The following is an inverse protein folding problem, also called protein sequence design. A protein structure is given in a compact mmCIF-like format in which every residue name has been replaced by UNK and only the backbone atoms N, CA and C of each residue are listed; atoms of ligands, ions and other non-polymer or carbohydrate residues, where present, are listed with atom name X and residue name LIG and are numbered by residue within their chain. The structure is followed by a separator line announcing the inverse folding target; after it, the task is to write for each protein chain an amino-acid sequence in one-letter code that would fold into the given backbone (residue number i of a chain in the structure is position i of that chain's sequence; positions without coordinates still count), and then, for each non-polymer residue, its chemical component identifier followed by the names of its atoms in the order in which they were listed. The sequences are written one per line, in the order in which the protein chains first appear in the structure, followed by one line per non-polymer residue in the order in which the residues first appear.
data_IF_962852849237
#
_entry.id   IF_962852849237
#
_cell.length_a   1.000
_cell.length_b   1.000
_cell.length_c   1.000
_cell.angle_alpha   90.00
_cell.angle_beta   90.00
_cell.angle_gamma   90.00
#
_symmetry.space_group_name_H-M   'P 1'
#
loop_
_entity.id
_entity.type
_entity.pdbx_description
1 polymer ?
#
# COMPACT_ATOMS: atom_id res chain seq x y z
N UNK A 1 0.53 -12.42 -6.68
CA UNK A 1 -0.87 -12.57 -7.26
C UNK A 1 -1.81 -12.40 -5.59
N UNK A 2 -1.91 -13.36 -5.04
CA UNK A 2 -2.47 -13.86 -3.82
C UNK A 2 -2.04 -13.21 -2.63
N UNK A 3 -0.79 -12.36 -2.72
CA UNK A 3 -0.63 -11.87 -1.71
C UNK A 3 -0.54 -10.29 -2.07
N UNK A 4 -1.15 -9.88 -3.35
CA UNK A 4 -1.64 -8.99 -3.77
C UNK A 4 -3.03 -8.65 -3.73
N UNK A 5 -3.63 -9.66 -3.82
CA UNK A 5 -5.13 -9.56 -3.36
C UNK A 5 -5.37 -9.63 -1.56
N UNK A 6 -4.83 -10.27 -1.07
CA UNK A 6 -4.60 -10.46 0.44
C UNK A 6 -4.37 -9.01 0.93
N UNK A 7 -3.29 -8.09 0.61
CA UNK A 7 -2.89 -6.68 0.97
C UNK A 7 -4.03 -5.65 0.64
N UNK A 8 -4.40 -5.65 -0.82
CA UNK A 8 -5.60 -5.22 -1.06
C UNK A 8 -6.81 -5.26 0.04
N UNK A 9 -7.07 -6.74 0.27
CA UNK A 9 -8.47 -6.94 0.54
C UNK A 9 -8.01 -6.23 2.29
N UNK A 10 -7.22 -6.14 2.63
CA UNK A 10 -6.59 -5.68 4.31
C UNK A 10 -6.79 -4.20 3.87
N UNK A 11 -6.63 -3.52 3.23
CA UNK A 11 -6.15 -2.00 3.06
C UNK A 11 -8.27 -1.61 2.88
N UNK A 12 -8.80 -2.65 1.86
CA UNK A 12 -10.46 -1.86 1.86
C UNK A 12 -11.66 -2.81 2.99
N UNK A 13 -11.25 -3.41 3.62
CA UNK A 13 -11.69 -4.41 4.55
C UNK A 13 -11.47 -3.40 5.84
N UNK A 14 -11.02 -2.02 6.00
CA UNK A 14 -10.81 -1.23 7.35
C UNK A 14 -11.68 0.27 7.42
N UNK A 15 -12.75 0.37 7.13
CA UNK A 15 -13.88 0.97 7.23
C UNK A 15 -14.65 0.35 8.50
N UNK A 16 -13.77 0.66 9.88
CA UNK A 16 -14.92 0.42 10.96
C UNK A 16 -16.02 0.80 11.06
N UNK A 17 -17.35 -0.03 11.44
CA UNK A 17 -18.73 -0.05 11.29
C UNK A 17 -18.82 1.09 12.74
N UNK A 18 -19.18 1.91 13.45
CA UNK A 18 -19.90 2.48 14.45
C UNK A 18 -21.64 2.47 14.63
N UNK A 19 -21.82 1.93 15.66
CA UNK A 19 -23.10 2.34 15.65
C UNK A 19 -23.03 3.52 16.76
N UNK A 20 -24.22 4.28 16.74
CA UNK A 20 -24.67 5.52 17.18
C UNK A 20 -23.86 6.05 18.48
N UNK A 21 -23.90 5.22 19.43
CA UNK A 21 -23.42 5.28 20.66
C UNK A 21 -21.66 5.43 20.61
N UNK A 22 -21.39 4.65 20.04
CA UNK A 22 -19.93 3.98 19.33
C UNK A 22 -19.41 5.55 18.79
N UNK A 23 -19.85 5.68 17.79
CA UNK A 23 -20.18 6.96 17.12
C UNK A 23 -19.68 8.19 17.61
N UNK A 24 -20.82 8.64 18.27
CA UNK A 24 -21.06 9.95 19.52
C UNK A 24 -20.10 9.76 20.34
N UNK A 25 -19.19 8.89 21.20
CA UNK A 25 -18.01 8.61 21.76
C UNK A 25 -17.17 8.71 21.37
N UNK A 26 -16.98 8.73 20.09
CA UNK A 26 -15.83 8.59 19.10
C UNK A 26 -15.48 10.07 18.49
N UNK A 27 -17.01 10.83 18.28
CA UNK A 27 -16.39 11.70 17.99
C UNK A 27 -16.60 13.03 19.06
N UNK A 28 -16.41 12.58 20.55
CA UNK A 28 -16.74 13.30 21.40
C UNK A 28 -18.14 14.12 21.11
N UNK A 29 -19.22 13.65 21.25
CA UNK A 29 -20.33 14.37 21.75
C UNK A 29 -21.28 13.17 22.17
N UNK A 30 -22.75 14.09 22.73
CA UNK A 30 -23.81 13.21 22.57
C UNK A 30 -24.38 12.71 21.57
N UNK A 31 -25.07 11.59 21.79
CA UNK A 31 -26.07 10.68 20.76
C UNK A 31 -26.89 11.55 20.63
N UNK A 32 -27.95 12.60 21.62
CA UNK A 32 -28.75 13.51 20.97
C UNK A 32 -27.93 14.79 19.93
N UNK A 33 -26.97 15.34 20.21
CA UNK A 33 -26.39 15.95 19.13
C UNK A 33 -26.19 15.37 17.62
N UNK A 34 -25.85 13.99 17.92
CA UNK A 34 -25.69 13.49 16.45
C UNK A 34 -27.31 13.32 15.75
N UNK A 35 -28.42 12.65 16.55
CA UNK A 35 -29.54 12.74 16.00
C UNK A 35 -29.90 14.29 15.50
N UNK A 36 -29.73 15.18 15.84
CA UNK A 36 -29.92 16.52 15.88
C UNK A 36 -29.16 16.69 14.28
N UNK A 37 -27.85 16.65 14.47
CA UNK A 37 -27.19 16.81 12.98
C UNK A 37 -27.77 16.16 12.07
N UNK A 38 -27.95 15.12 12.36
CA UNK A 38 -29.16 14.21 11.17
C UNK A 38 -30.06 14.90 10.67
N UNK A 39 -30.67 15.16 11.55
CA UNK A 39 -31.97 16.17 11.32
C UNK A 39 -32.16 17.45 10.36
N UNK A 40 -30.49 17.94 10.48
CA UNK A 40 -30.27 18.98 10.28
C UNK A 40 -29.48 18.90 8.83
N UNK A 41 -29.25 17.93 8.17
CA UNK A 41 -29.04 17.46 7.13
C UNK A 41 -27.81 17.27 7.02
N UNK A 42 -26.73 17.89 8.36
CA UNK A 42 -25.27 18.09 8.72
C UNK A 42 -24.20 16.83 8.67
N UNK A 43 -24.92 15.74 8.92
CA UNK A 43 -24.66 13.93 8.86
C UNK A 43 -25.85 12.96 8.45
N UNK A 44 -25.27 12.07 7.35
CA UNK A 44 -26.48 10.95 6.87
C UNK A 44 -25.98 10.16 7.21
N UNK A 45 -26.77 9.85 8.08
CA UNK A 45 -26.28 8.03 8.52
C UNK A 45 -26.53 6.59 7.82
N UNK A 46 -25.65 5.79 7.41
CA UNK A 46 -25.64 5.09 6.65
C UNK A 46 -27.07 3.80 7.41
N UNK A 47 -27.51 3.24 6.69
CA UNK A 47 -28.74 2.39 6.33
C UNK A 47 -28.03 0.82 6.49
N UNK A 48 -28.04 -0.06 7.26
CA UNK A 48 -28.04 -1.38 7.17
C UNK A 48 -29.48 -1.66 6.55
N UNK A 49 -29.42 -3.18 5.56
CA UNK A 49 -30.83 -3.77 5.50
C UNK A 49 -32.20 -3.91 6.69
N UNK A 50 -31.44 -4.18 7.79
CA UNK A 50 -32.23 -4.31 8.90
C UNK A 50 -32.82 -3.35 9.44
N UNK A 51 -32.63 -2.04 8.73
CA UNK A 51 -32.80 -0.52 9.08
C UNK A 51 -32.11 -0.13 10.18
N UNK A 52 -31.12 -0.50 10.78
CA UNK A 52 -30.25 0.01 11.98
C UNK A 52 -29.46 1.03 11.18
N UNK A 53 -29.22 1.80 11.75
CA UNK A 53 -28.46 3.10 11.59
C UNK A 53 -26.71 3.16 11.92
N UNK A 54 -25.71 3.16 11.19
CA UNK A 54 -24.57 3.29 11.28
C UNK A 54 -23.42 4.38 10.56
N UNK A 55 -22.47 4.31 11.25
CA UNK A 55 -21.49 5.63 10.82
C UNK A 55 -20.41 4.39 10.43
N UNK A 56 -19.38 5.16 9.38
CA UNK A 56 -17.70 4.39 9.02
C UNK A 56 -16.71 5.66 9.53
N UNK A 57 -15.83 5.56 9.17
CA UNK A 57 -14.54 6.29 9.48
C UNK A 57 -14.36 7.32 8.45
N UNK A 58 -15.77 7.61 7.57
CA UNK A 58 -15.90 8.71 6.66
C UNK A 58 -16.33 9.79 7.62
N UNK A 59 -17.47 9.18 7.97
CA UNK A 59 -18.16 10.30 8.76
C UNK A 59 -17.41 10.78 9.95
N UNK A 60 -16.81 9.24 10.45
CA UNK A 60 -15.92 10.50 11.57
C UNK A 60 -15.31 11.48 11.49
N UNK A 61 -14.32 11.35 10.26
CA UNK A 61 -13.36 12.53 9.46
C UNK A 61 -14.31 13.33 9.42
N UNK A 62 -15.22 13.10 8.57
CA UNK A 62 -16.19 14.56 8.26
C UNK A 62 -16.92 15.59 9.57
N UNK A 63 -16.90 15.03 10.41
CA UNK A 63 -17.42 15.41 12.16
C UNK A 63 -15.97 16.25 12.90
N UNK A 64 -15.40 15.20 12.72
CA UNK A 64 -13.69 15.62 13.88
C UNK A 64 -12.65 16.57 12.52
N UNK A 65 -12.91 16.52 11.37
CA UNK A 65 -12.23 16.82 10.23
C UNK A 65 -12.84 18.52 9.79
N UNK A 66 -13.20 19.64 11.30
CA UNK A 66 -13.56 20.61 11.54
C UNK A 66 -12.09 21.06 12.32
N UNK A 67 -11.74 19.85 13.33
CA UNK A 67 -10.31 20.22 13.62
C UNK A 67 -9.22 19.54 12.35
N UNK A 68 -8.93 20.86 11.44
CA UNK A 68 -7.80 20.26 10.64
C UNK A 68 -6.54 19.81 11.47
N UNK A 69 -6.53 18.17 12.34
CA UNK A 69 -5.38 17.40 12.21
C UNK A 69 -3.97 17.79 11.19
N UNK A 70 -3.19 18.49 11.95
CA UNK A 70 -2.33 18.71 10.45
C UNK A 70 -2.20 17.12 9.84
N UNK A 71 -2.32 17.10 8.72
CA UNK A 71 -1.98 16.17 8.05
C UNK A 71 -0.52 15.89 7.32
N UNK A 72 0.25 14.91 7.35
CA UNK A 72 1.69 14.68 7.16
C UNK A 72 1.77 14.75 5.48
N UNK A 73 3.07 15.96 5.05
CA UNK A 73 3.70 15.04 4.07
C UNK A 73 4.78 14.57 4.35
N UNK A 74 4.93 13.52 3.83
CA UNK A 74 6.08 12.35 3.51
C UNK A 74 6.88 11.94 2.65
N UNK A 75 7.91 11.65 2.71
CA UNK A 75 8.51 11.50 1.93
C UNK A 75 9.20 9.99 2.33
N UNK A 76 9.60 9.01 1.05
CA UNK A 76 9.08 7.85 1.01
C UNK A 76 10.79 7.42 -0.12
N UNK A 77 11.47 6.74 0.54
CA UNK A 77 12.86 6.56 0.05
C UNK A 77 13.17 5.04 0.38
N UNK A 78 13.66 4.33 -0.88
CA UNK A 78 13.53 2.81 -0.91
C UNK A 78 14.95 2.40 -1.59
N UNK A 79 15.54 1.42 -1.33
CA UNK A 79 16.59 0.48 -2.20
C UNK A 79 16.54 -1.19 -1.88
N UNK A 80 16.64 -1.81 -2.48
CA UNK A 80 16.44 -3.34 -2.52
C UNK A 80 17.15 -4.52 -1.27
N UNK A 81 18.66 -3.71 -1.18
CA UNK A 81 19.47 -4.02 -0.74
C UNK A 81 20.50 -3.43 0.65
N UNK A 82 21.08 -3.94 1.21
CA UNK A 82 21.70 -3.63 2.34
C UNK A 82 22.96 -2.37 1.94
N UNK A 83 24.06 -3.44 0.96
CA UNK A 83 24.77 -2.66 0.08
C UNK A 83 24.54 -1.50 -1.10
N UNK A 84 23.38 -0.97 -0.59
CA UNK A 84 22.84 -0.12 -1.52
C UNK A 84 22.55 1.36 -0.62
N UNK A 85 23.76 1.45 0.48
CA UNK A 85 23.22 2.42 1.44
C UNK A 85 23.30 3.71 0.51
N UNK A 86 24.17 3.64 0.30
CA UNK A 86 25.16 5.14 -0.37
C UNK A 86 23.88 5.70 -1.90
N UNK A 87 23.61 4.83 -2.27
CA UNK A 87 22.13 4.95 -3.11
C UNK A 87 20.88 5.27 -2.82
N UNK A 88 20.60 5.14 -1.32
CA UNK A 88 19.73 5.45 -0.58
C UNK A 88 19.99 6.80 0.00
N UNK A 89 21.13 7.26 0.80
CA UNK A 89 21.87 8.75 0.91
C UNK A 89 21.45 9.38 -0.27
N UNK A 90 22.20 9.18 -1.52
CA UNK A 90 21.67 9.82 -3.00
C UNK A 90 20.40 10.16 -3.22
N UNK A 91 19.38 9.11 -2.65
CA UNK A 91 18.03 9.86 -3.52
C UNK A 91 17.45 10.31 -2.15
N UNK A 92 17.60 10.06 -0.91
CA UNK A 92 17.15 11.46 0.30
C UNK A 92 17.56 12.39 -0.25
N UNK A 93 18.99 12.60 -0.85
CA UNK A 93 19.71 14.12 -0.94
C UNK A 93 18.58 14.60 -2.30
N UNK A 94 18.73 13.82 -3.19
CA UNK A 94 18.04 14.42 -4.36
C UNK A 94 16.81 14.86 -3.52
N UNK A 95 15.66 13.97 -3.32
CA UNK A 95 14.27 14.11 -2.29
C UNK A 95 15.05 15.71 -2.12
N UNK A 96 15.55 16.13 -0.94
CA UNK A 96 15.98 16.99 0.12
C UNK A 96 16.27 18.45 -1.21
N UNK A 97 16.19 18.08 -2.34
CA UNK A 97 16.76 19.40 -3.27
C UNK A 97 15.36 19.90 -3.96
N UNK A 98 15.25 18.89 -4.42
CA UNK A 98 13.25 18.91 -5.04
C UNK A 98 12.30 19.19 -3.89
N UNK A 99 12.01 18.98 -2.72
CA UNK A 99 11.33 19.35 -1.76
C UNK A 99 11.95 20.85 -1.34
N UNK A 100 13.13 21.55 -1.90
CA UNK A 100 13.43 22.57 -1.18
C UNK A 100 13.18 23.39 -2.33
N UNK A 101 13.35 23.50 -3.58
CA UNK A 101 13.23 23.68 -4.99
C UNK A 101 11.75 24.11 -4.97
N UNK A 102 10.93 22.91 -5.11
CA UNK A 102 9.58 22.92 -4.99
C UNK A 102 8.56 23.86 -3.61
N UNK A 103 9.17 24.52 -2.55
CA UNK A 103 9.08 25.09 -1.48
C UNK A 103 7.82 23.98 -0.55
N UNK A 104 8.31 22.79 -0.72
CA UNK A 104 7.74 21.58 0.39
C UNK A 104 8.14 21.29 1.28
N UNK A 105 7.22 21.31 2.63
CA UNK A 105 7.75 21.26 3.86
C UNK A 105 7.49 19.88 3.97
N UNK A 106 8.82 19.18 4.08
CA UNK A 106 8.44 17.65 4.80
C UNK A 106 8.28 17.18 6.32
N UNK A 107 6.94 17.17 6.37
CA UNK A 107 7.15 16.18 8.16
C UNK A 107 8.19 15.29 8.38
N UNK A 108 7.56 14.22 7.30
CA UNK A 108 8.67 12.96 7.97
C UNK A 108 9.56 12.35 6.63
N UNK A 109 10.43 11.90 7.13
CA UNK A 109 11.37 10.77 5.95
C UNK A 109 11.68 9.64 6.50
N UNK A 110 10.77 8.88 5.68
CA UNK A 110 11.03 7.55 5.73
C UNK A 110 11.71 6.70 4.93
N UNK A 111 12.92 6.08 5.25
CA UNK A 111 14.02 5.21 4.62
C UNK A 111 13.79 3.38 4.87
N UNK A 112 13.93 3.11 3.69
CA UNK A 112 13.45 1.84 3.94
C UNK A 112 14.93 0.53 2.79
N UNK A 113 14.86 -0.44 3.40
CA UNK A 113 15.82 -1.54 2.39
C UNK A 113 15.05 -2.40 2.79
N UNK A 114 14.83 -2.80 1.48
CA UNK A 114 13.77 -4.18 0.66
C UNK A 114 13.20 -4.19 -0.38
N UNK A 115 12.71 -5.42 -0.89
CA UNK A 115 12.60 -5.35 -2.59
C UNK A 115 11.26 -4.79 -2.82
N UNK A 116 11.20 -3.92 -3.64
CA UNK A 116 10.04 -3.47 -4.08
C UNK A 116 8.72 -4.59 -4.56
N UNK A 117 9.04 -5.66 -4.57
CA UNK A 117 7.86 -6.74 -4.63
C UNK A 117 7.41 -7.37 -2.83
N UNK A 118 8.52 -7.03 -1.67
CA UNK A 118 8.27 -7.22 -0.86
C UNK A 118 6.82 -6.31 -0.40
N UNK A 119 5.82 -6.75 -0.08
CA UNK A 119 4.25 -6.00 0.27
C UNK A 119 4.62 -6.01 2.18
N UNK A 120 5.29 -6.91 2.22
CA UNK A 120 5.12 -6.96 4.19
C UNK A 120 6.46 -6.27 4.87
N UNK A 121 7.05 -5.43 3.86
CA UNK A 121 7.86 -4.10 4.50
C UNK A 121 6.87 -3.27 5.52
N UNK A 122 7.96 -3.29 6.97
CA UNK A 122 7.11 -2.81 8.00
C UNK A 122 7.12 -0.92 8.06
N UNK A 123 7.93 -0.20 7.44
CA UNK A 123 7.28 1.05 7.27
C UNK A 123 6.55 1.66 5.98
N UNK A 124 6.43 0.44 5.23
CA UNK A 124 5.96 0.48 3.78
C UNK A 124 4.07 0.64 4.99
N UNK A 125 4.09 -0.80 5.33
CA UNK A 125 2.76 -1.16 5.95
C UNK A 125 2.57 -0.18 6.63
N UNK A 126 3.47 0.32 7.87
CA UNK A 126 2.73 1.82 8.89
C UNK A 126 2.16 2.92 8.02
N UNK A 127 2.71 3.44 6.68
CA UNK A 127 2.72 4.64 5.65
C UNK A 127 1.25 3.93 5.22
N UNK A 128 1.21 3.00 4.73
CA UNK A 128 -0.15 2.11 3.79
C UNK A 128 -1.16 2.76 4.72
N UNK A 129 -1.08 2.13 6.22
CA UNK A 129 -1.93 2.05 7.25
C UNK A 129 -2.35 3.71 7.49
N UNK A 130 -1.33 4.57 7.64
CA UNK A 130 -1.51 5.84 7.95
C UNK A 130 -2.29 6.77 6.63
N UNK A 131 -1.81 6.26 5.01
CA UNK A 131 -2.30 6.88 4.17
C UNK A 131 -4.41 6.47 4.03
N UNK A 132 -4.56 4.99 4.62
CA UNK A 132 -5.43 4.35 4.67
C UNK A 132 -6.27 5.40 5.96
N UNK A 133 -5.81 5.77 7.08
CA UNK A 133 -6.54 6.66 8.12
C UNK A 133 -6.60 7.83 7.58
N UNK A 134 -5.84 8.45 6.54
CA UNK A 134 -6.32 9.90 6.16
C UNK A 134 -4.93 10.71 6.82
N UNK A 135 -4.09 10.22 7.34
CA UNK A 135 -3.45 11.07 8.14
C UNK A 135 -2.07 11.61 7.31
N UNK A 136 -1.96 11.25 6.20
CA UNK A 136 -0.74 11.79 5.33
C UNK A 136 -1.71 12.58 4.40
N UNK A 137 -1.25 14.02 4.15
CA UNK A 137 -1.52 14.76 2.85
C UNK A 137 -0.94 14.75 1.27
N UNK A 138 0.54 14.13 1.28
CA UNK A 138 1.11 14.29 0.11
C UNK A 138 2.25 13.34 0.63
N UNK A 139 2.41 12.57 -0.44
CA UNK A 139 3.43 11.04 -0.31
C UNK A 139 4.58 11.47 -1.65
N UNK A 140 5.77 12.01 -1.63
CA UNK A 140 6.63 12.08 -2.29
C UNK A 140 7.79 10.74 -2.30
N UNK A 141 7.77 10.44 -3.73
CA UNK A 141 8.76 9.11 -3.78
C UNK A 141 9.68 9.23 -5.10
N UNK A 142 10.56 9.08 -5.16
CA UNK A 142 11.10 9.63 -6.77
C UNK A 142 11.41 9.40 -7.61
N UNK A 143 10.55 7.82 -7.81
CA UNK A 143 10.00 6.77 -8.63
C UNK A 143 9.02 5.86 -8.03
N UNK A 144 8.07 5.51 -8.91
CA UNK A 144 6.86 4.46 -8.62
C UNK A 144 7.61 2.99 -7.94
N UNK A 145 8.98 2.78 -8.62
CA UNK A 145 9.10 1.43 -8.20
C UNK A 145 9.91 1.64 -6.67
N UNK A 146 10.65 3.13 -6.02
CA UNK A 146 10.63 3.11 -4.23
C UNK A 146 9.36 2.35 -3.38
N UNK A 147 8.22 3.28 -4.46
CA UNK A 147 7.24 2.72 -3.58
C UNK A 147 6.69 1.11 -3.44
N UNK A 148 6.33 0.65 -4.55
CA UNK A 148 5.91 -0.86 -5.10
C UNK A 148 6.11 -0.90 -6.72
N UNK A 149 6.54 -2.16 -6.57
CA UNK A 149 6.69 -2.59 -8.45
C UNK A 149 5.81 -2.59 -9.05
N UNK A 150 4.42 -3.25 -8.35
CA UNK A 150 3.39 -4.00 -8.65
C UNK A 150 2.60 -3.09 -8.38
N UNK A 151 1.17 -2.40 -8.70
CA UNK A 151 0.29 -2.18 -8.33
C UNK A 151 -0.09 -0.91 -7.48
N UNK A 152 1.15 -0.38 -8.06
CA UNK A 152 1.27 1.20 -7.75
C UNK A 152 0.25 2.43 -8.35
N UNK A 153 -0.90 2.05 -9.30
CA UNK A 153 -2.05 2.56 -9.69
C UNK A 153 -3.36 2.69 -8.30
N UNK A 154 -3.20 1.35 -8.01
CA UNK A 154 -4.23 1.23 -7.29
C UNK A 154 -4.11 1.79 -5.65
N UNK A 155 -2.61 1.78 -5.64
CA UNK A 155 -2.22 1.89 -4.16
C UNK A 155 -2.67 3.77 -4.15
N UNK A 156 -2.15 4.75 -5.19
CA UNK A 156 -2.34 5.72 -5.71
C UNK A 156 -3.84 5.85 -5.90
N UNK A 157 -4.95 5.22 -6.25
CA UNK A 157 -6.23 5.45 -6.33
C UNK A 157 -6.85 5.43 -5.19
N UNK A 158 -6.35 4.35 -4.28
CA UNK A 158 -6.49 4.09 -2.49
C UNK A 158 -6.07 5.42 -1.95
N UNK A 159 -5.21 5.87 -1.96
CA UNK A 159 -4.50 6.75 -1.66
C UNK A 159 -5.17 8.46 -1.65
N UNK A 160 -5.76 8.72 -2.63
CA UNK A 160 -6.57 9.88 -3.48
C UNK A 160 -8.23 9.61 -2.79
N UNK A 161 -8.46 8.06 -2.74
CA UNK A 161 -10.09 8.72 -1.96
C UNK A 161 -9.41 8.72 -0.40
N UNK A 162 -8.55 8.52 -0.07
CA UNK A 162 -8.68 9.03 1.60
C UNK A 162 -8.04 10.17 1.49
N UNK A 163 -7.86 11.21 0.44
CA UNK A 163 -7.02 12.83 0.22
C UNK A 163 -5.75 12.69 0.39
N UNK A 164 -4.73 11.38 0.20
CA UNK A 164 -3.96 11.59 0.14
C UNK A 164 -3.27 11.94 -1.74
N UNK A 165 -2.57 12.87 -1.85
CA UNK A 165 -1.73 13.10 -3.00
C UNK A 165 -0.56 12.33 -2.77
N UNK A 166 -0.46 11.06 -4.25
CA UNK A 166 1.24 10.40 -4.25
C UNK A 166 1.76 11.63 -5.30
N UNK A 167 2.83 11.88 -5.14
CA UNK A 167 3.91 12.81 -6.07
C UNK A 167 4.72 12.30 -6.52
N UNK A 168 5.09 11.44 -8.02
CA UNK A 168 6.34 10.91 -7.85
C UNK A 168 7.07 11.90 -8.81
N UNK A 169 8.27 12.57 -8.37
CA UNK A 169 9.60 13.26 -8.82
C UNK A 169 9.99 12.94 -10.20
N UNK A 170 9.82 11.28 -10.77
CA UNK A 170 10.62 11.35 -12.14
C UNK A 170 11.56 11.44 -11.90
N UNK A 171 12.56 11.07 -11.43
CA UNK A 171 14.30 11.25 -12.05
C UNK A 171 14.59 10.07 -12.20
N UNK A 172 14.66 9.63 -13.72
CA UNK A 172 15.44 8.95 -14.57
C UNK A 172 16.61 8.44 -14.00
N UNK A 173 17.66 9.29 -13.09
CA UNK A 173 18.75 9.05 -12.81
C UNK A 173 19.01 8.06 -11.80
N UNK A 174 17.70 7.38 -11.01
CA UNK A 174 17.33 6.88 -9.62
C UNK A 174 16.67 5.85 -9.80
N UNK A 175 16.51 5.16 -11.22
CA UNK A 175 15.83 3.87 -11.64
C UNK A 175 16.92 3.24 -12.04
N UNK A 176 17.19 1.85 -10.94
CA UNK A 176 18.14 1.27 -10.93
C UNK A 176 17.94 -0.13 -11.80
N UNK A 177 17.85 -0.21 -13.05
CA UNK A 177 18.02 -1.17 -14.01
C UNK A 177 18.56 -2.65 -13.47
N UNK A 178 19.41 -2.68 -12.15
CA UNK A 178 19.96 -3.71 -11.42
C UNK A 178 19.02 -4.53 -10.78
N UNK A 179 17.88 -3.16 -10.00
CA UNK A 179 16.93 -4.02 -9.19
C UNK A 179 15.84 -4.59 -9.78
N UNK A 180 15.68 -3.75 -10.97
CA UNK A 180 14.66 -5.38 -12.18
C UNK A 180 15.01 -6.42 -12.76
N UNK A 181 16.50 -6.33 -12.47
CA UNK A 181 16.90 -7.74 -12.95
C UNK A 181 16.83 -8.73 -11.57
N UNK A 182 16.95 -8.18 -10.41
CA UNK A 182 17.36 -8.55 -9.29
C UNK A 182 15.69 -9.63 -9.16
N UNK A 183 14.39 -8.65 -9.00
CA UNK A 183 12.94 -8.52 -9.57
C UNK A 183 12.78 -9.75 -9.95
N UNK A 184 12.86 -9.45 -10.85
CA UNK A 184 12.82 -10.62 -11.95
C UNK A 184 13.25 -12.03 -12.10
N UNK A 185 14.53 -12.21 -11.49
CA UNK A 185 15.60 -13.50 -11.21
C UNK A 185 14.60 -13.88 -9.81
N UNK A 186 13.74 -12.97 -8.79
CA UNK A 186 13.05 -13.68 -7.52
C UNK A 186 12.28 -14.52 -8.37
N UNK A 187 11.31 -13.56 -9.02
CA UNK A 187 10.03 -14.16 -9.54
C UNK A 187 10.63 -15.36 -10.12
N UNK A 188 11.83 -15.44 -11.31
CA UNK A 188 11.69 -16.93 -12.04
C UNK A 188 11.87 -18.07 -11.10
N UNK A 189 13.14 -17.28 -9.34
CA UNK A 189 13.15 -18.64 -8.77
C UNK A 189 12.06 -19.21 -8.36
N UNK A 190 11.04 -17.87 -8.02
CA UNK A 190 9.99 -18.70 -7.34
C UNK A 190 8.57 -19.41 -8.39
N UNK A 191 8.68 -19.20 -9.62
CA UNK A 191 8.55 -19.96 -10.13
C UNK A 191 9.07 -21.52 -10.51
N UNK A 192 10.20 -21.75 -10.53
CA UNK A 192 11.69 -22.32 -10.66
C UNK A 192 11.02 -23.38 -9.55
N UNK A 193 11.06 -23.01 -8.00
CA UNK A 193 10.73 -23.42 -6.96
C UNK A 193 9.54 -24.13 -6.66
N UNK A 194 7.93 -24.09 -7.77
CA UNK A 194 6.95 -24.45 -8.03
C UNK A 194 6.99 -25.02 -8.93
N UNK A 195 8.11 -25.05 -10.05
CA UNK A 195 8.38 -26.28 -11.20
C UNK A 195 9.05 -27.47 -10.36
N UNK A 196 9.65 -27.08 -9.62
CA UNK A 196 10.17 -28.43 -8.76
C UNK A 196 9.62 -29.37 -7.95
N UNK A 197 8.39 -28.04 -7.09
CA UNK A 197 7.56 -29.25 -6.65
C UNK A 197 6.68 -30.04 -7.54
N UNK A 198 6.49 -29.56 -8.67
CA UNK A 198 5.97 -30.03 -9.52
C UNK A 198 6.61 -31.19 -10.23
N UNK A 199 7.79 -31.08 -10.01
CA UNK A 199 8.34 -32.69 -10.63
C UNK A 199 8.09 -33.93 -9.43
N UNK A 200 8.06 -33.46 -8.28
CA UNK A 200 7.43 -34.71 -7.11
C UNK A 200 6.22 -35.09 -8.00
N UNK A 201 5.18 -34.37 -8.31
CA UNK A 201 3.88 -34.90 -8.08
C UNK A 201 3.85 -35.54 -10.10
N UNK A 202 4.83 -35.05 -10.69
CA UNK A 202 4.65 -35.85 -12.07
C UNK A 202 5.51 -37.31 -12.26
N UNK A 203 5.71 -37.60 -10.99
CA UNK A 203 6.41 -39.47 -10.65
C UNK A 203 4.77 -39.59 -10.36
N UNK A 204 4.03 -39.22 -9.58
CA UNK A 204 2.49 -39.76 -8.93
C UNK A 204 1.83 -39.73 -10.42
N UNK A 205 1.59 -38.33 -11.07
CA UNK A 205 0.85 -38.48 -12.12
C UNK A 205 1.43 -39.42 -13.48
N UNK A 206 2.76 -39.63 -13.60
CA UNK A 206 3.45 -41.00 -14.70
C UNK A 206 2.88 -42.50 -13.96
N UNK A 207 3.00 -42.09 -12.68
CA UNK A 207 1.94 -43.64 -12.55
C UNK A 207 0.50 -43.99 -12.32
N UNK A 208 -0.14 -43.19 -12.49
CA UNK A 208 -1.09 -43.09 -12.57
C UNK A 208 -1.91 -42.72 -13.92
N UNK A 209 -1.32 -42.48 -14.95
CA UNK A 209 -1.52 -42.02 -16.49
C UNK A 209 -0.21 -42.23 -16.58
N UNK A 210 -0.10 -43.59 -17.58
CA UNK A 210 1.10 -43.90 -18.28
C UNK A 210 0.92 -43.08 -19.41
N UNK A 211 -0.11 -43.35 -20.02
CA UNK A 211 -0.33 -42.72 -21.63
C UNK A 211 -0.23 -41.54 -21.90
N UNK A 212 0.51 -40.53 -20.72
CA UNK A 212 0.40 -39.20 -21.26
C UNK A 212 1.74 -38.68 -21.52
N UNK A 213 2.51 -38.36 -22.77
CA UNK A 213 3.98 -37.83 -22.90
C UNK A 213 4.14 -36.15 -22.71
N UNK A 214 4.34 -36.27 -20.80
CA UNK A 214 4.67 -35.21 -20.79
C UNK A 214 5.78 -34.45 -21.05
N UNK A 215 6.19 -33.23 -22.20
CA UNK A 215 7.41 -33.03 -22.40
C UNK A 215 7.98 -32.53 -20.82
N UNK A 216 9.04 -33.34 -20.81
CA UNK A 216 10.38 -32.20 -19.92
C UNK A 216 10.47 -30.91 -21.34
N UNK A 217 10.76 -29.30 -19.97
CA UNK A 217 11.56 -28.77 -20.78
C UNK A 217 12.98 -29.45 -20.69
N UNK A 218 13.98 -29.33 -21.11
CA UNK A 218 15.37 -28.79 -21.75
C UNK A 218 16.04 -28.11 -21.14
N UNK A 219 16.77 -28.57 -20.32
CA UNK A 219 17.48 -27.88 -19.06
C UNK A 219 18.59 -27.69 -20.48
N UNK A 220 18.60 -26.24 -20.69
CA UNK A 220 19.75 -25.70 -21.63
C UNK A 220 20.59 -25.60 -20.38
N UNK A 221 21.67 -25.94 -20.68
CA UNK A 221 22.82 -25.88 -20.20
C UNK A 221 23.94 -25.57 -21.17
N UNK A 222 24.79 -24.52 -21.27
CA UNK A 222 26.02 -23.90 -21.39
C UNK A 222 25.75 -22.41 -20.56
#
# INVERSE_FOLDING_TARGET
LLEICSFVLTIVQMSKIYRMSEFAKRVGKAPSTIRRWEREGKLVAKRHPSGHRYFDDSDVRLLIGGVTEKRDVVVYCRVSGAGQKDDLASQVKAMEVYCQGAGVAVDEWIQEIGGGMNFKRKRFLALADRVARGEVQRLLVAHKDRLMRFGFDLFEHIARQNGCEVVVVNQESLSPQQEMVEDLIAIVHTFSGRLDGMRKYQKEIKDDFPDVKISTPTAVCE
#
